data_IF_393815749562
#
_entry.id   IF_393815749562
#
_cell.length_a   1.000
_cell.length_b   1.000
_cell.length_c   1.000
_cell.angle_alpha   90.00
_cell.angle_beta   90.00
_cell.angle_gamma   90.00
#
_symmetry.space_group_name_H-M   'P 1'
#
loop_
_entity.id
_entity.type
_entity.pdbx_description
1 polymer ?
#
# COMPACT_ATOMS: atom_id res chain seq x y z
N UNK A 1 12.03 9.13 7.70
CA UNK A 1 11.42 8.46 8.91
C UNK A 1 12.20 7.07 8.98
N UNK A 2 12.38 6.42 7.86
CA UNK A 2 13.54 5.15 8.29
C UNK A 2 14.57 5.30 8.69
N UNK A 3 15.47 6.23 8.10
CA UNK A 3 16.77 6.83 8.68
C UNK A 3 16.72 6.84 10.37
N UNK A 4 15.61 7.80 10.89
CA UNK A 4 15.81 7.89 12.08
C UNK A 4 14.90 6.98 13.27
N UNK A 5 14.18 5.48 12.70
CA UNK A 5 13.82 4.48 12.97
C UNK A 5 15.34 3.76 13.53
N UNK A 6 16.20 3.77 12.08
CA UNK A 6 17.83 2.89 12.34
C UNK A 6 18.55 3.82 13.49
N UNK A 7 18.48 4.67 13.45
CA UNK A 7 19.59 5.42 14.50
C UNK A 7 18.92 5.66 15.79
N UNK A 8 17.52 5.45 16.37
CA UNK A 8 16.93 4.59 17.39
C UNK A 8 17.03 3.51 17.50
N UNK A 9 17.45 2.58 16.79
CA UNK A 9 17.41 0.83 16.95
C UNK A 9 19.26 0.89 17.62
N UNK A 10 20.05 1.87 17.04
CA UNK A 10 21.47 2.14 17.21
C UNK A 10 21.77 2.22 18.44
N UNK A 11 20.49 2.83 19.42
CA UNK A 11 20.80 3.34 20.96
C UNK A 11 21.15 5.14 20.46
N UNK A 12 20.67 5.62 19.36
CA UNK A 12 20.64 6.87 19.68
C UNK A 12 19.17 7.51 20.59
N UNK A 13 20.06 8.70 20.98
CA UNK A 13 19.09 9.27 22.22
C UNK A 13 17.71 10.12 21.01
N UNK A 14 16.80 9.56 21.87
CA UNK A 14 15.15 10.64 21.33
C UNK A 14 15.48 12.13 21.06
N UNK A 15 16.40 12.33 22.26
CA UNK A 15 16.48 14.01 22.21
C UNK A 15 17.26 14.79 20.86
N UNK A 16 18.21 14.20 20.90
CA UNK A 16 19.18 14.33 19.78
C UNK A 16 18.95 14.32 18.34
N UNK A 17 17.97 12.76 18.21
CA UNK A 17 17.41 13.23 16.68
C UNK A 17 16.19 13.84 16.99
N UNK A 18 15.50 14.76 17.81
CA UNK A 18 14.29 15.56 17.83
C UNK A 18 15.25 16.81 17.45
N UNK A 19 16.31 17.17 17.96
CA UNK A 19 17.27 18.38 17.33
C UNK A 19 17.68 18.33 15.87
N UNK A 20 18.24 17.34 15.97
CA UNK A 20 18.98 17.23 14.51
C UNK A 20 17.65 17.57 13.42
N UNK A 21 16.56 16.54 13.23
CA UNK A 21 15.92 16.53 12.15
C UNK A 21 14.47 17.52 12.91
N UNK A 22 14.90 18.65 13.21
CA UNK A 22 13.70 19.53 14.26
C UNK A 22 12.16 18.80 13.90
N UNK A 23 12.24 17.64 14.85
CA UNK A 23 10.96 17.14 14.90
C UNK A 23 10.50 16.99 16.29
N UNK A 24 9.17 17.28 17.07
CA UNK A 24 8.96 16.76 18.46
C UNK A 24 9.55 15.61 18.54
N UNK A 25 9.66 15.38 20.03
CA UNK A 25 10.38 13.92 20.77
C UNK A 25 8.85 13.21 20.95
N UNK A 26 7.99 14.02 20.80
CA UNK A 26 6.66 12.89 21.04
C UNK A 26 6.73 12.19 19.62
N UNK A 27 6.81 12.81 18.46
CA UNK A 27 6.52 12.28 17.17
C UNK A 27 8.31 11.37 16.93
N UNK A 28 9.31 11.75 17.27
CA UNK A 28 10.49 10.61 17.29
C UNK A 28 9.87 9.31 18.21
N UNK A 29 9.33 9.84 19.52
CA UNK A 29 9.35 8.24 20.37
C UNK A 29 7.94 7.64 19.26
N UNK A 30 7.05 8.19 18.63
CA UNK A 30 5.91 7.58 17.95
C UNK A 30 7.06 6.25 16.92
N UNK A 31 7.75 7.07 15.92
CA UNK A 31 8.22 6.61 15.41
C UNK A 31 9.52 5.13 16.06
N UNK A 32 9.74 5.49 17.13
CA UNK A 32 10.66 4.13 17.89
C UNK A 32 9.12 2.64 18.25
N UNK A 33 8.36 3.54 18.77
CA UNK A 33 7.12 2.43 19.18
C UNK A 33 6.72 1.84 17.85
N UNK A 34 6.69 2.52 16.33
CA UNK A 34 6.04 2.21 15.53
C UNK A 34 7.21 1.50 14.11
N UNK A 35 8.68 1.25 14.97
CA UNK A 35 9.15 1.11 13.73
C UNK A 35 9.31 -0.34 13.01
N UNK A 36 8.82 -1.54 13.62
CA UNK A 36 8.36 -2.68 13.41
C UNK A 36 7.55 -3.00 12.23
N UNK A 37 6.28 -2.00 12.79
CA UNK A 37 4.97 -1.41 11.85
C UNK A 37 5.66 -0.81 10.31
N UNK A 38 6.67 0.28 10.10
CA UNK A 38 6.90 0.73 9.50
C UNK A 38 7.71 -0.24 8.40
N UNK A 39 8.41 -0.63 9.04
CA UNK A 39 9.56 -1.51 8.54
C UNK A 39 8.99 -2.58 8.10
N UNK A 40 7.60 -3.63 8.66
CA UNK A 40 7.24 -4.98 7.93
C UNK A 40 6.35 -4.05 6.53
N UNK A 41 5.86 -2.99 6.75
CA UNK A 41 5.14 -2.09 5.56
C UNK A 41 5.74 -1.78 4.72
N UNK A 42 7.29 -1.53 4.70
CA UNK A 42 8.04 -1.57 3.72
C UNK A 42 8.53 -2.48 2.73
N UNK A 43 8.99 -3.53 3.11
CA UNK A 43 9.73 -4.86 3.02
C UNK A 43 8.61 -5.35 2.04
N UNK A 44 7.11 -5.30 2.84
CA UNK A 44 5.75 -5.76 1.96
C UNK A 44 5.65 -5.31 0.50
N UNK A 45 5.78 -3.22 0.74
CA UNK A 45 5.67 -2.66 -0.17
C UNK A 45 7.38 -2.81 -1.14
N UNK A 46 8.37 -3.33 -1.16
CA UNK A 46 9.24 -3.13 -2.03
C UNK A 46 9.00 -4.43 -2.78
N UNK A 47 8.27 -5.41 -2.34
CA UNK A 47 7.58 -6.41 -3.47
C UNK A 47 6.73 -6.65 -4.47
N UNK A 48 6.42 -5.15 -4.29
CA UNK A 48 5.67 -4.38 -5.41
C UNK A 48 5.72 -3.56 -5.52
N UNK A 49 5.45 -2.48 -7.34
CA UNK A 49 6.50 -1.49 -8.03
C UNK A 49 6.32 -0.33 -7.71
N UNK A 50 6.12 -0.31 -6.36
CA UNK A 50 5.59 1.12 -5.80
C UNK A 50 6.67 2.19 -5.20
N UNK A 51 6.74 3.51 -5.38
CA UNK A 51 7.59 4.39 -4.93
C UNK A 51 6.88 5.00 -3.16
N UNK A 52 8.29 4.04 -2.39
CA UNK A 52 8.52 3.93 -1.31
C UNK A 52 8.40 5.32 -0.54
N UNK A 53 9.78 5.92 -1.42
CA UNK A 53 10.54 7.18 -0.74
C UNK A 53 9.92 8.35 -0.71
N UNK A 54 8.90 8.51 -1.49
CA UNK A 54 8.02 10.07 -1.22
C UNK A 54 6.49 9.33 -0.51
N UNK A 55 6.21 8.03 -0.51
CA UNK A 55 4.96 8.29 0.67
C UNK A 55 5.11 8.11 1.91
N UNK A 56 4.05 8.91 2.41
CA UNK A 56 4.07 9.37 4.21
C UNK A 56 2.99 8.51 4.93
N UNK A 57 1.86 7.66 4.10
CA UNK A 57 1.32 7.04 4.73
C UNK A 57 0.79 5.52 4.41
N UNK A 58 0.51 4.74 5.70
CA UNK A 58 0.58 3.16 5.69
C UNK A 58 -0.43 3.12 5.53
N UNK A 59 -1.37 3.44 4.53
CA UNK A 59 -2.74 2.77 4.79
C UNK A 59 -2.40 1.61 3.44
N UNK A 60 -3.22 0.85 3.91
CA UNK A 60 -3.46 -0.80 3.28
C UNK A 60 -4.86 -0.47 2.42
N UNK A 61 -4.62 -1.40 1.02
CA UNK A 61 -5.50 -1.59 0.55
C UNK A 61 -6.97 -2.09 1.04
N UNK A 62 -8.29 -1.95 1.15
CA UNK A 62 -9.50 -2.44 2.08
C UNK A 62 -9.95 -3.51 1.89
N UNK A 63 -9.56 -4.01 0.18
CA UNK A 63 -10.07 -5.18 -0.67
C UNK A 63 -8.50 -5.96 -1.02
N UNK A 64 -8.11 -5.85 -0.49
CA UNK A 64 -6.29 -6.77 -1.32
C UNK A 64 -6.10 -7.57 -1.87
N UNK A 65 -7.63 -9.33 -1.62
CA UNK A 65 -7.44 -10.30 -2.05
C UNK A 65 -7.97 -9.70 -3.54
N UNK A 66 -9.11 -8.91 -3.20
CA UNK A 66 -10.08 -8.80 -4.57
C UNK A 66 -9.54 -8.25 -5.89
N UNK A 67 -8.46 -6.96 -5.19
CA UNK A 67 -7.49 -6.18 -5.68
C UNK A 67 -6.68 -7.21 -6.53
N UNK A 68 -6.17 -8.43 -6.07
CA UNK A 68 -5.12 -9.43 -6.41
C UNK A 68 -5.49 -10.30 -7.41
N UNK A 69 -6.81 -10.76 -7.23
CA UNK A 69 -7.38 -11.65 -8.38
C UNK A 69 -7.97 -10.68 -9.36
N UNK A 70 -8.26 -9.39 -9.32
CA UNK A 70 -8.63 -8.49 -10.50
C UNK A 70 -7.63 -8.26 -11.03
N UNK A 71 -6.61 -8.29 -10.64
CA UNK A 71 -4.95 -8.03 -10.92
C UNK A 71 -4.42 -8.78 -12.12
N UNK A 72 -4.51 -10.16 -11.31
CA UNK A 72 -3.85 -10.96 -11.94
C UNK A 72 -4.68 -11.61 -13.36
N UNK A 73 -5.87 -11.45 -13.45
CA UNK A 73 -6.49 -11.44 -14.52
C UNK A 73 -6.46 -10.68 -15.68
N UNK A 74 -6.30 -9.22 -15.15
CA UNK A 74 -5.90 -8.24 -16.06
C UNK A 74 -4.80 -8.55 -16.73
N UNK A 75 -3.80 -8.63 -15.40
CA UNK A 75 -2.30 -9.13 -16.18
C UNK A 75 -2.60 -10.23 -17.33
N UNK A 76 -3.14 -11.59 -17.24
CA UNK A 76 -3.39 -12.70 -18.09
C UNK A 76 -3.97 -12.03 -19.44
N UNK A 77 -5.28 -11.22 -19.43
CA UNK A 77 -5.92 -10.52 -20.46
C UNK A 77 -4.79 -9.35 -21.58
N UNK A 78 -3.71 -9.03 -20.79
CA UNK A 78 -2.96 -8.00 -21.28
C UNK A 78 -1.58 -9.00 -21.60
N UNK A 79 -1.29 -10.21 -21.39
CA UNK A 79 -0.38 -10.79 -21.91
C UNK A 79 -0.71 -11.53 -23.24
N UNK A 80 -2.09 -12.14 -23.39
CA UNK A 80 -2.54 -11.93 -24.72
C UNK A 80 -3.06 -11.35 -25.50
N UNK A 81 -2.45 -10.01 -25.39
CA UNK A 81 -3.00 -9.00 -26.30
C UNK A 81 -4.21 -8.06 -26.18
N UNK A 82 -4.90 -8.51 -25.16
CA UNK A 82 -6.72 -7.97 -25.09
C UNK A 82 -6.36 -6.77 -24.50
N UNK A 83 -7.09 -6.27 -25.08
CA UNK A 83 -7.14 -4.45 -24.80
C UNK A 83 -8.39 -4.19 -23.50
N UNK A 84 -8.24 -3.91 -22.37
CA UNK A 84 -9.14 -4.22 -21.30
C UNK A 84 -9.62 -2.66 -21.67
N UNK A 85 -10.79 -2.19 -21.21
CA UNK A 85 -11.18 -1.35 -20.85
C UNK A 85 -11.76 -1.33 -19.21
N UNK A 86 -12.09 -0.01 -18.55
CA UNK A 86 -12.36 0.38 -17.20
C UNK A 86 -13.41 -0.33 -16.44
N UNK A 87 -14.65 -0.22 -17.51
CA UNK A 87 -15.91 -0.81 -17.83
C UNK A 87 -15.75 -2.10 -17.61
N UNK A 88 -14.73 -3.39 -18.49
CA UNK A 88 -15.01 -4.81 -18.24
C UNK A 88 -14.25 -5.07 -16.91
N UNK A 89 -13.02 -4.67 -16.65
CA UNK A 89 -12.05 -4.70 -15.28
C UNK A 89 -12.93 -4.64 -14.12
N UNK A 90 -13.96 -3.47 -14.27
CA UNK A 90 -15.11 -3.36 -12.84
C UNK A 90 -16.16 -4.34 -13.05
N UNK A 91 -17.07 -5.27 -14.34
CA UNK A 91 -17.47 -5.98 -14.04
C UNK A 91 -17.28 -7.29 -13.88
N UNK A 92 -16.11 -7.50 -13.91
CA UNK A 92 -15.00 -8.38 -13.57
C UNK A 92 -14.54 -8.47 -11.67
N UNK A 93 -14.55 -7.25 -11.30
CA UNK A 93 -14.28 -7.09 -9.89
C UNK A 93 -15.64 -7.48 -9.18
N UNK A 94 -16.83 -7.51 -9.81
CA UNK A 94 -17.95 -6.98 -9.60
C UNK A 94 -18.25 -8.99 -9.47
N UNK A 95 -17.84 -9.89 -10.57
CA UNK A 95 -17.83 -11.03 -10.52
C UNK A 95 -17.27 -11.86 -9.21
N UNK A 96 -15.70 -11.50 -9.33
CA UNK A 96 -14.67 -12.17 -8.25
C UNK A 96 -15.57 -11.37 -7.00
N UNK A 97 -15.90 -10.49 -6.47
CA UNK A 97 -16.48 -9.89 -5.18
C UNK A 97 -17.66 -11.02 -4.60
N UNK A 98 -18.43 -11.16 -5.84
CA UNK A 98 -19.97 -12.20 -5.19
C UNK A 98 -19.05 -13.43 -5.15
N UNK A 99 -17.82 -13.95 -5.59
CA UNK A 99 -17.63 -15.11 -5.53
C UNK A 99 -16.30 -15.88 -4.26
N UNK A 100 -16.06 -14.51 -3.52
CA UNK A 100 -15.17 -14.33 -2.34
C UNK A 100 -15.86 -14.34 -0.77
N UNK A 101 -15.71 -15.52 -0.09
CA UNK A 101 -16.34 -15.47 1.00
C UNK A 101 -16.53 -14.30 2.27
N UNK A 102 -16.37 -13.06 1.63
CA UNK A 102 -16.13 -12.06 2.04
C UNK A 102 -16.93 -11.42 1.59
N UNK A 103 -17.90 -11.13 1.13
CA UNK A 103 -19.00 -10.15 -0.08
C UNK A 103 -19.30 -9.20 0.65
N UNK A 104 -18.74 -8.20 0.44
CA UNK A 104 -19.70 -7.32 1.19
C UNK A 104 -20.65 -6.71 0.17
N UNK A 105 -22.19 -6.68 0.32
CA UNK A 105 -23.16 -6.34 -0.76
C UNK A 105 -23.15 -4.69 -1.11
N UNK A 106 -22.62 -3.60 -0.17
CA UNK A 106 -22.14 -2.20 -0.47
C UNK A 106 -21.30 -2.15 -1.57
N UNK A 107 -20.42 -3.03 -2.06
CA UNK A 107 -18.59 -3.29 -2.55
C UNK A 107 -19.54 -2.42 -3.87
N UNK A 108 -18.48 -1.01 -4.43
CA UNK A 108 -19.25 -0.82 -5.85
C UNK A 108 -17.50 -0.24 -6.20
N UNK A 109 -17.43 -0.80 -7.31
CA UNK A 109 -16.26 -1.01 -8.26
C UNK A 109 -15.87 0.79 -8.95
N UNK A 110 -15.51 0.92 -8.40
CA UNK A 110 -14.99 2.44 -8.29
C UNK A 110 -14.15 2.72 -10.05
N UNK A 111 -14.59 3.95 -10.74
CA UNK A 111 -13.73 4.04 -11.84
C UNK A 111 -12.14 4.32 -11.31
N UNK A 112 -11.93 4.86 -10.89
CA UNK A 112 -10.56 5.51 -10.07
C UNK A 112 -9.83 4.18 -10.22
N UNK A 113 -10.05 2.90 -10.02
CA UNK A 113 -8.96 1.88 -9.50
C UNK A 113 -8.17 1.40 -11.13
N UNK A 114 -8.67 2.44 -12.30
CA UNK A 114 -8.15 2.20 -13.26
C UNK A 114 -6.99 2.98 -14.30
N UNK A 115 -6.85 4.25 -13.59
CA UNK A 115 -5.92 4.94 -14.54
C UNK A 115 -4.77 4.46 -14.71
N UNK A 116 -4.97 3.71 -15.64
CA UNK A 116 -3.60 3.60 -16.67
C UNK A 116 -2.85 4.87 -17.02
N UNK A 117 -1.65 4.56 -16.31
CA UNK A 117 -0.68 6.28 -17.03
C UNK A 117 -0.48 5.70 -17.87
N UNK A 118 -1.20 6.60 -18.94
CA UNK A 118 -0.24 6.74 -20.96
C UNK A 118 0.91 7.07 -20.18
#
# INVERSE_FOLDING_TARGET
MTEIVCRLRKGEIATALSIIYNVPRTTINDFKKHGDIIENHISKMESTDGDVTHRKTMKLATHNELDEVVFYWFAQQRSQGIPLSGPIIQQKALEFKKKLPNSDPSFKASSCLLKVKN
#
